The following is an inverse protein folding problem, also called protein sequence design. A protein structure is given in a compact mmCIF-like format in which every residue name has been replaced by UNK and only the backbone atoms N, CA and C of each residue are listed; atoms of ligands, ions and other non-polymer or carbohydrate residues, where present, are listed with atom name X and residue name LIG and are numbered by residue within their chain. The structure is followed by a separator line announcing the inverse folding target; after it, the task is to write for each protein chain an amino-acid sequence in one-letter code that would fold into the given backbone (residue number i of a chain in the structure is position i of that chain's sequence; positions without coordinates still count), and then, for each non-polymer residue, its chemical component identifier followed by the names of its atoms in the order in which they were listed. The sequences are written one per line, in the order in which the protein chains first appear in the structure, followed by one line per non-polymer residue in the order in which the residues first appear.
data_IF_212941706009
#
_entry.id   IF_212941706009
#
_cell.length_a   1.000
_cell.length_b   1.000
_cell.length_c   1.000
_cell.angle_alpha   90.00
_cell.angle_beta   90.00
_cell.angle_gamma   90.00
#
_symmetry.space_group_name_H-M   'P 1'
#
loop_
_entity.id
_entity.type
_entity.pdbx_description
1 polymer ?
#
# COMPACT_ATOMS: atom_id res chain seq x y z
N UNK A 1 -15.00 33.20 40.42
CA UNK A 1 -15.54 31.92 39.72
C UNK A 1 -14.49 32.25 38.61
N UNK A 2 -13.58 31.20 38.24
CA UNK A 2 -13.32 30.59 37.15
C UNK A 2 -12.21 29.65 37.51
N UNK A 3 -12.01 28.40 38.21
CA UNK A 3 -11.49 27.38 38.33
C UNK A 3 -10.74 27.16 36.89
N UNK A 4 -9.68 27.34 36.87
CA UNK A 4 -8.54 26.69 35.84
C UNK A 4 -8.45 25.67 36.70
N UNK A 5 -9.20 24.18 35.96
CA UNK A 5 -8.63 22.88 36.06
C UNK A 5 -7.30 22.46 34.95
N UNK A 6 -6.50 21.72 35.63
CA UNK A 6 -5.10 21.07 35.08
C UNK A 6 -6.04 19.74 35.12
N UNK A 7 -5.64 19.32 33.41
CA UNK A 7 -5.65 17.89 33.15
C UNK A 7 -4.39 17.99 32.39
N UNK A 8 -3.25 17.52 32.94
CA UNK A 8 -3.09 15.91 32.94
C UNK A 8 -3.69 15.41 31.64
N UNK A 9 -2.35 15.60 30.66
CA UNK A 9 -2.37 14.44 29.56
C UNK A 9 -0.97 13.40 30.09
N UNK A 10 -1.14 12.24 30.94
CA UNK A 10 -0.47 11.33 31.07
C UNK A 10 -0.72 10.21 30.17
N UNK A 11 -0.28 9.35 29.73
CA UNK A 11 -0.74 7.84 28.97
C UNK A 11 -1.77 8.08 28.01
N UNK A 12 -1.02 8.18 26.43
CA UNK A 12 -1.01 6.78 25.34
C UNK A 12 0.08 6.66 24.95
N UNK A 13 1.63 6.44 25.66
CA UNK A 13 1.55 5.24 25.07
C UNK A 13 0.35 3.86 24.34
N UNK A 14 0.41 4.45 22.78
CA UNK A 14 0.11 3.82 21.90
C UNK A 14 1.37 3.31 21.70
N UNK A 15 1.59 2.09 21.80
CA UNK A 15 2.19 0.96 21.16
C UNK A 15 2.96 1.23 19.46
N UNK A 16 3.66 2.36 19.27
CA UNK A 16 4.46 2.38 17.77
C UNK A 16 4.78 0.70 17.68
N UNK A 17 4.16 0.04 17.04
CA UNK A 17 4.61 -1.47 16.49
C UNK A 17 5.81 -1.10 15.64
N UNK A 18 6.80 -0.96 15.92
CA UNK A 18 8.18 -0.74 15.55
C UNK A 18 8.05 -1.76 14.73
N UNK A 19 7.84 -1.99 13.19
CA UNK A 19 8.04 -2.79 12.65
C UNK A 19 9.77 -2.11 12.11
N UNK A 20 10.57 -3.36 13.09
CA UNK A 20 11.95 -2.90 12.91
C UNK A 20 12.28 -3.42 11.40
N UNK A 21 13.15 -2.46 11.02
CA UNK A 21 13.65 -2.61 9.66
C UNK A 21 13.28 -3.28 7.99
N UNK A 22 11.81 -1.88 7.89
CA UNK A 22 11.58 -1.64 6.43
C UNK A 22 13.14 -0.76 5.50
N UNK A 23 13.91 -0.58 6.28
CA UNK A 23 14.80 0.11 5.60
C UNK A 23 14.28 1.98 5.43
N UNK A 24 13.43 2.11 6.08
CA UNK A 24 12.66 3.81 5.87
C UNK A 24 13.74 4.87 6.67
N UNK A 25 13.95 6.15 6.04
CA UNK A 25 14.39 7.12 7.23
C UNK A 25 13.75 7.49 7.78
N UNK A 26 13.81 7.70 9.41
CA UNK A 26 12.99 7.61 10.18
C UNK A 26 12.95 9.09 9.95
N UNK A 27 13.17 10.06 9.45
CA UNK A 27 13.07 11.70 9.09
C UNK A 27 11.56 11.83 8.43
N UNK A 28 11.15 10.70 7.76
CA UNK A 28 9.91 10.62 6.86
C UNK A 28 8.79 11.03 7.69
N UNK A 29 8.46 10.27 9.14
CA UNK A 29 7.64 10.47 10.25
C UNK A 29 8.07 11.64 11.20
N UNK A 30 9.03 12.47 10.97
CA UNK A 30 9.43 13.55 11.85
C UNK A 30 9.71 14.95 10.86
N UNK A 31 9.95 14.87 10.16
CA UNK A 31 10.45 15.74 9.14
C UNK A 31 9.85 16.13 7.77
N UNK A 32 9.40 14.93 7.20
CA UNK A 32 8.99 14.98 5.81
C UNK A 32 7.50 14.77 5.93
N UNK A 33 7.04 14.58 7.16
CA UNK A 33 5.27 14.61 7.33
C UNK A 33 5.12 15.74 8.09
N UNK A 34 4.59 16.81 7.72
CA UNK A 34 4.17 17.74 8.59
C UNK A 34 2.67 17.44 9.51
N UNK A 35 2.39 17.67 10.35
CA UNK A 35 1.56 17.54 11.67
C UNK A 35 0.27 17.22 10.79
N UNK A 36 -0.98 17.15 10.63
CA UNK A 36 -1.91 16.66 9.78
C UNK A 36 -2.89 17.41 10.40
N UNK A 37 -3.23 18.20 9.44
CA UNK A 37 -4.31 19.15 9.91
C UNK A 37 -5.32 19.53 9.04
N UNK A 38 -6.62 18.69 8.82
CA UNK A 38 -7.43 19.01 7.70
C UNK A 38 -7.61 20.09 7.16
N UNK A 39 -7.78 21.02 7.92
CA UNK A 39 -7.72 22.26 7.42
C UNK A 39 -6.90 23.02 6.66
N UNK A 40 -5.65 22.54 6.53
CA UNK A 40 -4.76 22.87 5.77
C UNK A 40 -4.74 22.67 4.40
N UNK A 41 -5.97 21.42 4.04
CA UNK A 41 -5.53 20.65 2.59
C UNK A 41 -7.23 21.39 2.21
N UNK A 42 -6.83 20.66 0.81
CA UNK A 42 -7.71 20.61 0.00
C UNK A 42 -7.95 19.09 -0.19
N UNK A 43 -9.73 19.13 -0.37
CA UNK A 43 -10.21 17.28 -0.16
C UNK A 43 -11.17 17.34 -1.36
N UNK A 44 -10.86 16.13 -2.15
CA UNK A 44 -11.01 15.17 -3.01
C UNK A 44 -11.87 14.48 -2.42
N UNK A 45 -12.90 14.13 -2.33
CA UNK A 45 -14.45 12.72 -1.91
C UNK A 45 -14.11 11.91 -3.20
N UNK A 46 -14.15 10.78 -3.27
CA UNK A 46 -14.07 9.73 -4.25
C UNK A 46 -14.77 8.36 -3.08
N UNK A 47 -16.03 8.00 -3.88
CA UNK A 47 -17.34 7.08 -3.02
C UNK A 47 -17.48 6.26 -4.12
N UNK A 48 -17.66 4.99 -3.31
CA UNK A 48 -18.97 4.06 -3.82
C UNK A 48 -20.04 3.86 -3.08
N UNK A 49 -20.47 2.50 -3.32
CA UNK A 49 -21.66 2.55 -2.08
C UNK A 49 -21.51 2.53 -0.79
N UNK A 50 -20.10 1.67 -0.50
CA UNK A 50 -19.68 0.86 0.73
C UNK A 50 -17.91 1.77 1.70
N UNK A 51 -17.83 2.49 0.67
CA UNK A 51 -16.03 2.57 0.72
C UNK A 51 -15.73 4.50 -0.09
N UNK A 52 -15.14 5.10 0.65
CA UNK A 52 -15.12 6.50 0.64
C UNK A 52 -13.18 6.51 0.68
N UNK A 53 -12.89 7.41 -0.08
CA UNK A 53 -11.62 7.70 -0.11
C UNK A 53 -11.46 9.40 0.81
N UNK A 54 -10.69 10.19 0.91
CA UNK A 54 -11.02 11.05 0.68
C UNK A 54 -9.46 11.35 0.59
N UNK A 55 -9.28 12.26 -0.57
CA UNK A 55 -7.74 12.79 -0.93
C UNK A 55 -7.42 14.23 -0.46
N UNK A 56 -6.61 14.46 0.18
CA UNK A 56 -5.74 15.70 0.91
C UNK A 56 -4.75 15.90 0.30
N UNK A 57 -4.65 16.84 -0.57
CA UNK A 57 -3.57 17.46 -0.66
C UNK A 57 -3.50 18.97 -0.20
N UNK A 58 -2.02 19.60 0.03
CA UNK A 58 -1.92 20.77 0.00
C UNK A 58 -2.83 22.11 -0.57
N UNK A 59 -3.15 23.33 -0.38
CA UNK A 59 -3.89 24.21 -0.91
C UNK A 59 -2.92 24.58 -2.19
N UNK A 60 -2.17 24.69 -1.84
CA UNK A 60 -1.11 25.37 -3.00
C UNK A 60 -0.86 24.29 -3.89
N UNK A 61 -0.98 22.66 -3.47
CA UNK A 61 -0.92 21.36 -5.05
C UNK A 61 -0.75 21.98 -6.03
N UNK A 62 0.32 22.21 -6.77
CA UNK A 62 0.75 22.72 -8.37
C UNK A 62 0.67 21.85 -9.59
N UNK A 63 0.47 20.14 -8.83
CA UNK A 63 0.62 19.20 -9.94
C UNK A 63 -1.29 18.57 -10.32
N UNK A 64 -0.92 17.92 -11.04
CA UNK A 64 -1.91 17.24 -11.53
C UNK A 64 -3.25 16.65 -10.55
N UNK A 65 -4.11 17.22 -9.77
CA UNK A 65 -5.23 16.18 -8.78
C UNK A 65 -5.66 15.04 -9.38
N UNK A 66 -6.25 14.98 -11.03
CA UNK A 66 -6.96 14.22 -11.61
C UNK A 66 -6.70 13.12 -11.56
N UNK A 67 -5.11 12.76 -12.12
CA UNK A 67 -4.26 11.53 -11.88
C UNK A 67 -4.66 10.29 -10.68
N UNK A 68 -4.64 11.43 -9.48
CA UNK A 68 -5.09 10.79 -8.37
C UNK A 68 -6.72 10.38 -7.83
N UNK A 69 -7.28 11.46 -8.19
CA UNK A 69 -8.75 11.14 -8.32
C UNK A 69 -9.44 9.67 -9.14
N UNK A 70 -8.58 9.75 -10.46
CA UNK A 70 -8.77 8.42 -11.14
C UNK A 70 -8.13 7.47 -10.72
N UNK A 71 -6.75 6.94 -10.05
CA UNK A 71 -6.38 6.37 -9.43
C UNK A 71 -7.18 5.79 -8.53
N UNK A 72 -7.90 6.60 -7.15
CA UNK A 72 -8.78 6.37 -6.64
C UNK A 72 -9.90 6.18 -6.81
N UNK A 73 -10.78 6.33 -7.98
CA UNK A 73 -11.94 5.67 -8.68
C UNK A 73 -11.61 4.50 -9.03
N UNK A 74 -10.42 4.34 -9.67
CA UNK A 74 -10.41 2.72 -10.79
C UNK A 74 -10.24 1.60 -9.22
N UNK A 75 -9.88 2.12 -8.04
CA UNK A 75 -9.66 1.10 -6.78
C UNK A 75 -11.11 0.77 -6.16
N UNK A 76 -11.88 1.90 -6.51
CA UNK A 76 -13.19 2.09 -6.02
C UNK A 76 -14.20 1.37 -6.94
N UNK A 77 -13.80 1.18 -8.21
CA UNK A 77 -14.55 0.33 -9.39
C UNK A 77 -14.56 -0.89 -9.14
N UNK A 78 -12.51 -1.21 -7.98
CA UNK A 78 -13.05 -2.65 -8.32
C UNK A 78 -13.45 -3.60 -7.02
N UNK A 79 -13.07 -2.58 -6.21
CA UNK A 79 -13.07 -3.12 -4.72
C UNK A 79 -14.76 -2.51 -4.11
N UNK A 80 -15.69 -3.32 -3.57
CA UNK A 80 -17.14 -3.12 -3.46
C UNK A 80 -17.26 -2.61 -1.86
N UNK A 81 -16.45 -3.17 -0.94
CA UNK A 81 -17.12 -3.14 0.33
C UNK A 81 -15.84 -3.39 1.15
N UNK A 82 -15.97 -3.12 2.75
CA UNK A 82 -14.48 -3.40 3.18
C UNK A 82 -15.45 -5.29 4.31
N UNK A 83 -14.90 -6.08 4.38
CA UNK A 83 -15.61 -6.90 5.32
C UNK A 83 -16.31 -6.53 6.53
N UNK A 84 -17.42 -6.72 6.81
CA UNK A 84 -18.15 -7.05 8.13
C UNK A 84 -18.50 -5.06 8.36
N UNK A 85 -18.49 -4.15 7.43
CA UNK A 85 -18.58 -2.75 7.15
C UNK A 85 -19.53 -2.63 6.19
N UNK A 86 -20.49 -2.24 6.75
CA UNK A 86 -21.42 -1.30 6.04
C UNK A 86 -20.94 -0.11 5.15
N UNK A 87 -20.17 0.61 5.77
CA UNK A 87 -19.20 1.76 5.33
C UNK A 87 -17.75 1.93 6.06
N UNK A 88 -16.89 2.30 5.10
CA UNK A 88 -15.61 2.88 5.77
C UNK A 88 -15.40 3.86 4.86
N UNK A 89 -13.85 4.48 5.51
CA UNK A 89 -13.37 6.02 5.10
C UNK A 89 -12.16 5.44 5.15
N UNK A 90 -11.23 5.89 4.18
CA UNK A 90 -9.81 6.05 3.90
C UNK A 90 -9.57 7.45 4.00
N UNK A 91 -8.94 8.07 4.91
CA UNK A 91 -8.51 9.24 5.10
C UNK A 91 -6.84 9.23 4.12
N UNK A 92 -6.46 9.62 3.35
CA UNK A 92 -5.30 9.59 2.27
C UNK A 92 -4.79 10.92 2.16
N UNK A 93 -3.45 11.37 2.91
CA UNK A 93 -2.60 12.72 2.48
C UNK A 93 -1.80 11.97 1.36
N UNK A 94 -1.78 12.81 0.36
CA UNK A 94 -0.61 13.13 -0.82
C UNK A 94 0.29 14.22 -0.81
N UNK A 95 1.29 14.01 -0.32
CA UNK A 95 2.32 14.90 -0.80
C UNK A 95 3.13 14.47 -1.62
N UNK A 96 3.87 15.76 -2.31
CA UNK A 96 5.31 15.68 -3.13
C UNK A 96 6.05 16.20 -2.51
N UNK A 97 7.65 15.30 -2.98
CA UNK A 97 8.44 15.51 -2.08
C UNK A 97 9.93 14.64 -2.62
N UNK A 98 10.80 16.17 -2.92
CA UNK A 98 12.10 14.99 -3.42
C UNK A 98 12.64 14.52 -2.25
N UNK A 99 12.32 14.04 -1.61
CA UNK A 99 12.92 13.00 -0.49
C UNK A 99 12.25 11.40 -0.58
N UNK A 100 11.64 11.03 -1.31
CA UNK A 100 11.26 9.87 -2.08
C UNK A 100 12.27 8.92 -2.79
N UNK A 101 12.35 7.88 -2.12
CA UNK A 101 12.57 7.02 -2.72
C UNK A 101 12.33 5.90 -4.08
N UNK A 102 12.99 6.12 -4.93
CA UNK A 102 12.53 6.00 -6.17
C UNK A 102 12.08 7.10 -7.28
N UNK A 103 10.65 6.86 -6.64
CA UNK A 103 9.07 7.57 -7.47
C UNK A 103 8.04 7.89 -6.49
N UNK A 104 7.69 6.83 -5.14
CA UNK A 104 6.92 6.64 -4.96
C UNK A 104 6.98 5.91 -3.16
N UNK A 105 5.97 6.40 -2.19
CA UNK A 105 6.26 5.63 -0.85
C UNK A 105 4.93 5.65 -0.08
N UNK A 106 4.25 5.04 0.33
CA UNK A 106 2.94 4.70 1.21
C UNK A 106 3.42 4.34 2.83
N UNK A 107 2.44 4.69 3.07
CA UNK A 107 2.39 4.58 4.78
C UNK A 107 1.08 4.66 5.32
N UNK A 108 0.29 3.65 6.15
CA UNK A 108 -0.86 3.59 6.93
C UNK A 108 -0.35 4.04 8.39
N UNK A 109 -0.80 5.24 8.86
CA UNK A 109 -0.77 5.80 9.84
C UNK A 109 -2.23 5.35 10.51
N UNK A 110 -3.14 4.78 10.71
CA UNK A 110 -4.30 4.73 11.54
C UNK A 110 -5.30 3.28 10.84
N UNK A 111 -5.77 2.55 11.87
CA UNK A 111 -6.28 1.24 11.16
C UNK A 111 -7.79 1.55 11.88
N UNK A 112 -8.61 1.06 11.72
CA UNK A 112 -10.01 0.95 12.31
C UNK A 112 -9.98 -0.72 12.13
N UNK A 113 -9.97 -1.43 13.11
CA UNK A 113 -10.13 -3.16 13.56
C UNK A 113 -9.07 -3.58 12.34
N UNK A 114 -7.83 -2.71 12.39
CA UNK A 114 -6.83 -3.48 11.02
C UNK A 114 -6.88 -3.32 9.61
N UNK A 115 -8.31 -2.76 9.80
CA UNK A 115 -8.59 -1.86 8.09
C UNK A 115 -7.68 -0.82 8.05
N UNK A 116 -6.94 0.00 7.29
CA UNK A 116 -6.47 0.81 7.33
C UNK A 116 -7.04 1.83 7.21
N UNK A 117 -7.46 3.11 8.02
CA UNK A 117 -8.35 4.36 8.34
C UNK A 117 -7.55 5.87 7.36
N UNK A 118 -6.65 5.36 7.90
CA UNK A 118 -5.55 6.99 7.79
C UNK A 118 -4.16 6.11 7.09
N UNK A 119 -4.04 6.98 6.08
CA UNK A 119 -2.89 6.91 5.36
C UNK A 119 -2.02 8.49 4.34
N UNK A 120 -0.68 7.83 4.11
CA UNK A 120 -0.02 9.49 3.54
C UNK A 120 0.92 8.52 2.19
N UNK A 121 0.75 9.36 1.00
CA UNK A 121 1.41 9.14 0.17
C UNK A 121 2.24 10.32 -0.02
N UNK A 122 3.59 9.81 -0.70
CA UNK A 122 4.81 10.89 -0.87
C UNK A 122 5.25 10.48 -2.24
N UNK A 123 4.72 11.16 -3.28
CA UNK A 123 5.11 11.37 -4.63
C UNK A 123 6.49 12.01 -5.17
N UNK A 124 7.44 11.37 -5.82
CA UNK A 124 8.23 12.37 -6.31
C UNK A 124 8.12 13.46 -7.33
N UNK A 125 8.22 14.18 -7.04
CA UNK A 125 8.28 15.49 -8.48
C UNK A 125 8.45 14.92 -9.63
N UNK A 126 9.61 14.22 -10.30
CA UNK A 126 9.66 14.11 -11.41
C UNK A 126 8.70 13.14 -11.93
N UNK A 127 7.95 12.46 -11.21
CA UNK A 127 6.85 11.66 -11.91
C UNK A 127 5.92 12.88 -12.83
N UNK A 128 5.66 14.26 -12.16
CA UNK A 128 4.67 15.22 -13.13
C UNK A 128 5.23 15.73 -13.86
N UNK A 129 6.69 15.58 -14.20
CA UNK A 129 7.49 16.44 -15.58
C UNK A 129 7.34 16.23 -16.64
N UNK A 130 6.44 16.82 -17.35
CA UNK A 130 5.73 16.42 -18.54
C UNK A 130 6.70 15.77 -19.43
N UNK A 131 7.93 15.63 -19.52
CA UNK A 131 8.75 14.36 -20.55
C UNK A 131 8.92 13.22 -19.74
N UNK A 132 8.82 13.09 -18.40
CA UNK A 132 8.84 11.39 -17.91
C UNK A 132 7.40 11.05 -18.48
N UNK A 133 7.55 9.90 -18.69
CA UNK A 133 7.05 8.83 -19.30
C UNK A 133 5.29 9.18 -18.01
N UNK A 134 4.55 9.66 -18.88
CA UNK A 134 3.23 9.67 -18.41
C UNK A 134 2.30 8.40 -18.00
N UNK A 135 2.89 6.98 -18.40
CA UNK A 135 2.52 5.80 -18.62
C UNK A 135 3.19 5.23 -17.12
N UNK A 136 4.12 5.54 -16.28
CA UNK A 136 4.59 5.22 -15.08
C UNK A 136 4.16 6.09 -13.95
N UNK A 137 3.74 7.50 -14.38
CA UNK A 137 3.11 8.20 -12.97
C UNK A 137 1.85 7.50 -12.55
N UNK A 138 0.71 7.02 -13.58
CA UNK A 138 -0.24 6.38 -12.93
C UNK A 138 -0.22 4.56 -12.59
N UNK A 139 0.58 3.75 -12.98
CA UNK A 139 0.80 2.87 -12.27
C UNK A 139 1.53 3.19 -11.08
N UNK A 140 2.41 3.87 -10.70
CA UNK A 140 2.96 4.08 -9.64
C UNK A 140 1.75 4.97 -8.59
N UNK A 141 1.07 5.44 -8.75
CA UNK A 141 0.23 5.68 -8.00
C UNK A 141 -0.97 4.77 -7.45
N UNK A 142 -0.74 4.32 -8.48
CA UNK A 142 -1.98 2.73 -8.11
C UNK A 142 -1.29 2.06 -7.26
N UNK A 143 0.10 1.79 -7.68
CA UNK A 143 0.71 1.15 -6.26
C UNK A 143 0.87 1.58 -4.76
N UNK A 144 1.34 2.83 -4.89
CA UNK A 144 1.12 3.83 -3.81
C UNK A 144 -0.25 3.55 -2.87
N UNK A 145 -1.27 3.19 -3.53
CA UNK A 145 -2.64 2.95 -3.06
C UNK A 145 -2.62 1.40 -2.59
N UNK A 146 -2.33 0.61 -3.36
CA UNK A 146 -2.59 -0.50 -2.64
C UNK A 146 -1.75 -0.84 -1.74
N UNK A 147 -0.89 0.21 -1.25
CA UNK A 147 -0.05 0.12 0.21
C UNK A 147 -0.76 0.37 0.95
N UNK A 148 -1.55 1.75 0.85
CA UNK A 148 -2.44 2.39 1.47
C UNK A 148 -3.49 0.98 2.14
N UNK A 149 -4.08 0.23 0.89
CA UNK A 149 -4.68 -0.60 1.23
C UNK A 149 -4.45 -1.59 2.17
N UNK A 150 -3.04 -1.84 1.87
CA UNK A 150 -2.75 -2.97 3.40
C UNK A 150 -1.48 -3.94 2.71
N UNK A 151 -1.41 -3.77 1.25
CA UNK A 151 -0.28 -4.63 0.65
C UNK A 151 1.15 -4.13 1.54
N UNK A 152 2.07 -5.04 1.49
CA UNK A 152 3.29 -4.15 2.18
C UNK A 152 3.30 -3.70 3.71
N UNK A 153 2.14 -3.04 4.07
CA UNK A 153 2.07 -2.68 5.33
C UNK A 153 0.79 -3.84 6.36
N UNK A 154 -0.24 -4.00 6.53
CA UNK A 154 -1.31 -5.04 6.93
C UNK A 154 -0.80 -6.21 6.77
N UNK A 155 -0.18 -6.30 5.42
CA UNK A 155 -0.05 -7.83 4.70
C UNK A 155 1.06 -8.25 5.66
N UNK A 156 2.17 -7.35 5.91
CA UNK A 156 3.71 -7.66 7.07
C UNK A 156 3.53 -8.59 7.77
N UNK A 157 2.19 -8.96 8.61
CA UNK A 157 2.15 -9.98 9.68
C UNK A 157 2.18 -11.17 9.02
N UNK A 158 1.92 -11.40 8.01
CA UNK A 158 1.92 -12.48 7.28
C UNK A 158 2.98 -12.93 6.47
N UNK A 159 3.85 -11.74 6.26
CA UNK A 159 5.38 -12.48 5.29
C UNK A 159 5.99 -12.79 6.91
N UNK A 160 7.15 -13.73 6.29
CA UNK A 160 7.86 -14.88 6.87
C UNK A 160 8.67 -15.81 6.25
N UNK A 161 10.09 -15.72 6.51
CA UNK A 161 11.16 -16.58 5.91
C UNK A 161 10.45 -18.05 5.22
N UNK A 162 10.38 -18.68 3.71
CA UNK A 162 9.91 -20.08 3.39
C UNK A 162 10.81 -20.46 2.94
N UNK A 163 11.57 -21.41 3.77
CA UNK A 163 12.36 -22.64 2.70
C UNK A 163 12.00 -23.66 1.51
N UNK A 164 10.51 -23.20 1.76
CA UNK A 164 10.08 -24.02 0.02
C UNK A 164 10.09 -22.74 -1.10
N UNK A 165 10.01 -21.84 -1.01
CA UNK A 165 10.19 -20.48 -1.95
C UNK A 165 11.66 -19.98 -1.95
N UNK A 166 12.88 -20.13 -1.08
CA UNK A 166 14.32 -19.70 -0.52
C UNK A 166 13.96 -18.17 -0.30
N UNK A 167 12.98 -17.60 0.53
CA UNK A 167 13.32 -16.20 0.67
C UNK A 167 11.84 -15.84 1.52
N UNK A 168 11.50 -14.65 1.77
CA UNK A 168 10.28 -14.00 2.37
C UNK A 168 9.26 -14.86 1.43
N UNK A 169 7.87 -14.72 1.97
CA UNK A 169 6.66 -15.57 1.38
C UNK A 169 5.26 -14.43 2.30
N UNK A 170 4.21 -14.17 1.77
CA UNK A 170 3.48 -14.02 2.81
C UNK A 170 2.69 -15.63 2.79
N UNK A 171 2.63 -15.66 3.93
CA UNK A 171 1.83 -17.01 4.28
C UNK A 171 0.43 -16.93 5.26
N UNK A 172 -0.24 -16.50 4.51
CA UNK A 172 -2.01 -16.28 4.82
C UNK A 172 -2.48 -17.67 4.88
N UNK A 173 -3.26 -18.25 5.82
CA UNK A 173 -3.87 -19.37 6.10
C UNK A 173 -5.35 -19.52 4.56
N UNK A 174 -5.20 -20.42 4.05
CA UNK A 174 -6.86 -20.20 2.94
C UNK A 174 -6.54 -19.01 2.24
N UNK A 175 -5.55 -18.68 1.37
CA UNK A 175 -5.12 -17.45 1.03
C UNK A 175 -5.41 -17.61 -1.03
N UNK A 176 -6.67 -16.73 -1.11
CA UNK A 176 -6.62 -16.21 -2.00
C UNK A 176 -5.47 -16.14 -3.18
N UNK A 177 -4.72 -15.15 -2.53
CA UNK A 177 -3.34 -14.46 -3.60
C UNK A 177 -2.36 -16.22 -3.72
N UNK A 178 -2.11 -16.70 -2.91
CA UNK A 178 -1.09 -18.28 -2.89
C UNK A 178 -1.99 -18.92 -4.07
N UNK A 179 -3.27 -19.15 -3.67
CA UNK A 179 -3.93 -20.28 -5.03
C UNK A 179 -3.60 -19.63 -6.19
N UNK A 180 -4.40 -17.94 -6.31
CA UNK A 180 -4.03 -17.32 -7.75
C UNK A 180 -2.61 -17.53 -8.29
N UNK A 181 -1.92 -17.42 -7.66
CA UNK A 181 -0.05 -17.59 -7.77
C UNK A 181 0.29 -18.81 -8.23
N UNK A 182 -0.13 -19.97 -7.49
CA UNK A 182 0.00 -21.56 -7.85
C UNK A 182 -1.13 -21.91 -9.52
N UNK A 183 -2.21 -21.61 -9.40
CA UNK A 183 -2.89 -21.57 -10.47
C UNK A 183 -2.10 -21.01 -12.00
N UNK A 184 -1.48 -19.56 -11.80
CA UNK A 184 -1.21 -18.62 -13.07
C UNK A 184 0.97 -19.61 -13.61
N UNK A 185 1.64 -20.01 -12.46
CA UNK A 185 2.59 -20.50 -12.69
C UNK A 185 2.57 -22.12 -12.53
N UNK A 186 1.69 -22.55 -11.80
CA UNK A 186 1.57 -24.27 -12.10
C UNK A 186 2.47 -24.69 -10.66
N UNK A 187 2.92 -23.83 -9.59
CA UNK A 187 3.35 -24.40 -8.56
C UNK A 187 2.34 -24.71 -7.19
N UNK A 188 2.65 -25.10 -6.20
CA UNK A 188 1.85 -25.22 -4.91
C UNK A 188 2.79 -25.29 -3.88
N UNK A 189 3.35 -24.10 -3.62
CA UNK A 189 3.30 -22.75 -2.50
C UNK A 189 2.58 -22.97 -1.28
N UNK A 190 3.01 -22.95 -0.25
CA UNK A 190 2.02 -22.67 0.71
C UNK A 190 2.01 -21.33 1.25
N UNK A 191 3.28 -20.57 0.60
CA UNK A 191 3.43 -19.25 0.38
C UNK A 191 3.51 -18.59 -0.77
N UNK A 192 3.21 -17.60 -0.66
CA UNK A 192 3.42 -16.24 -2.10
C UNK A 192 4.30 -16.10 -1.66
N UNK A 193 5.35 -15.74 -3.21
CA UNK A 193 6.54 -15.46 -3.57
C UNK A 193 6.49 -13.87 -2.85
N UNK A 194 7.33 -12.86 -1.62
CA UNK A 194 7.23 -11.38 -1.60
C UNK A 194 8.33 -11.12 -1.48
N UNK A 195 8.70 -9.81 -1.80
CA UNK A 195 10.08 -8.89 -1.82
C UNK A 195 10.16 -8.72 0.27
N UNK A 196 11.35 -8.32 -0.14
CA UNK A 196 11.77 -8.29 1.67
C UNK A 196 11.52 -6.49 1.64
N UNK A 197 10.74 -5.62 0.53
CA UNK A 197 10.57 -4.20 0.39
C UNK A 197 8.79 -4.01 0.56
N UNK A 198 8.25 -5.14 0.87
CA UNK A 198 6.56 -5.13 1.07
C UNK A 198 5.89 -4.79 -0.07
N UNK A 199 6.50 -5.65 -1.38
CA UNK A 199 5.80 -5.67 -2.61
C UNK A 199 5.83 -6.93 -2.76
N UNK A 200 4.88 -7.78 -4.31
CA UNK A 200 5.09 -8.70 -4.84
C UNK A 200 6.48 -8.75 -5.16
N UNK A 201 7.08 -10.41 -5.31
CA UNK A 201 8.27 -10.78 -6.08
C UNK A 201 8.51 -10.57 -7.58
N UNK A 202 9.50 -9.91 -7.69
CA UNK A 202 9.82 -9.70 -8.89
C UNK A 202 11.08 -9.16 -9.13
N UNK A 203 12.37 -9.90 -10.08
CA UNK A 203 13.84 -9.47 -10.02
C UNK A 203 13.54 -9.67 -11.97
N UNK A 204 12.34 -9.64 -12.40
CA UNK A 204 13.15 -9.10 -13.63
C UNK A 204 12.39 -7.30 -14.01
N UNK A 205 11.33 -6.70 -13.96
CA UNK A 205 11.52 -5.52 -13.24
C UNK A 205 11.54 -4.66 -11.99
N UNK A 206 11.74 -5.75 -11.10
CA UNK A 206 12.01 -4.94 -9.98
C UNK A 206 13.40 -4.39 -9.14
N UNK A 207 13.81 -4.14 -8.20
CA UNK A 207 14.82 -4.36 -7.57
C UNK A 207 15.12 -5.90 -7.00
N UNK A 208 14.07 -6.47 -6.68
CA UNK A 208 14.33 -7.75 -5.98
C UNK A 208 15.39 -8.69 -6.31
N UNK A 209 16.60 -9.30 -5.63
CA UNK A 209 17.38 -10.12 -6.06
C UNK A 209 16.62 -11.25 -6.63
N UNK A 210 17.14 -12.03 -7.68
CA UNK A 210 16.41 -13.17 -7.70
C UNK A 210 17.04 -14.44 -6.61
N UNK A 211 15.87 -15.14 -6.51
CA UNK A 211 16.10 -16.26 -5.40
C UNK A 211 16.92 -17.51 -5.96
N UNK A 212 17.45 -18.36 -5.47
CA UNK A 212 17.93 -19.37 -4.81
C UNK A 212 16.65 -20.79 -5.90
N UNK A 213 16.76 -21.52 -6.10
CA UNK A 213 15.99 -22.30 -6.23
C UNK A 213 14.91 -23.08 -5.17
N UNK A 214 13.47 -23.15 -5.73
CA UNK A 214 12.59 -23.71 -4.45
C UNK A 214 13.35 -25.13 -3.93
N UNK A 215 12.32 -25.73 -3.22
CA UNK A 215 12.62 -26.73 -2.22
C UNK A 215 12.29 -27.84 -3.27
N UNK A 216 11.95 -27.78 -4.19
CA UNK A 216 11.44 -29.01 -5.64
C UNK A 216 12.83 -28.36 -6.28
N UNK A 217 13.43 -27.98 -6.72
CA UNK A 217 14.54 -27.61 -7.63
C UNK A 217 14.29 -26.96 -8.84
N UNK A 218 12.97 -25.93 -8.77
CA UNK A 218 12.56 -25.09 -10.02
C UNK A 218 12.63 -23.46 -9.17
N UNK A 219 12.88 -22.75 -10.58
CA UNK A 219 13.29 -20.92 -10.53
C UNK A 219 11.87 -21.38 -9.46
N UNK A 220 11.84 -20.44 -8.51
CA UNK A 220 10.17 -19.14 -8.09
C UNK A 220 10.25 -18.19 -9.47
N UNK A 221 9.04 -18.17 -10.16
CA UNK A 221 8.40 -17.62 -10.72
C UNK A 221 8.63 -16.01 -10.21
N UNK A 222 9.23 -14.65 -11.51
CA UNK A 222 9.01 -13.93 -10.68
C UNK A 222 7.47 -13.20 -11.51
N UNK A 223 6.71 -11.92 -10.68
CA UNK A 223 5.48 -11.17 -10.97
C UNK A 223 5.49 -10.12 -12.02
N UNK A 224 6.43 -10.26 -12.96
CA UNK A 224 6.84 -8.68 -13.83
C UNK A 224 5.23 -7.73 -14.17
N UNK A 225 3.85 -8.24 -14.51
CA UNK A 225 3.10 -7.92 -14.92
C UNK A 225 2.30 -6.86 -13.58
N UNK A 226 2.24 -7.82 -12.68
CA UNK A 226 1.51 -7.65 -11.58
C UNK A 226 1.52 -5.92 -11.01
N UNK A 227 1.03 -5.09 -10.96
CA UNK A 227 1.06 -3.76 -10.33
C UNK A 227 1.44 -3.70 -8.63
N UNK A 228 1.98 -4.58 -8.12
CA UNK A 228 2.29 -4.51 -6.72
C UNK A 228 3.75 -5.33 -6.91
N UNK A 229 4.22 -5.75 -7.85
CA UNK A 229 5.29 -6.00 -8.34
C UNK A 229 6.62 -5.08 -9.69
N UNK A 230 5.98 -3.78 -9.31
CA UNK A 230 6.04 -2.76 -10.11
C UNK A 230 5.32 -3.30 -11.60
N UNK A 231 4.61 -3.68 -11.95
CA UNK A 231 4.16 -3.41 -13.57
C UNK A 231 3.41 -3.40 -13.48
N UNK A 232 2.48 -2.96 -14.48
CA UNK A 232 0.83 -2.25 -14.49
C UNK A 232 -0.81 -2.70 -14.55
N UNK A 233 -0.70 -3.84 -14.41
CA UNK A 233 -1.70 -4.60 -14.59
C UNK A 233 -2.51 -5.03 -12.90
N UNK A 234 -3.30 -4.19 -12.95
CA UNK A 234 -3.93 -5.20 -11.23
C UNK A 234 -4.56 -6.56 -11.54
N UNK A 235 -3.47 -6.83 -11.11
CA UNK A 235 -3.11 -8.84 -11.70
C UNK A 235 -4.06 -9.29 -10.86
N UNK A 236 -4.49 -10.86 -10.87
CA UNK A 236 -5.09 -11.66 -10.35
C UNK A 236 -4.05 -11.86 -8.83
N UNK A 237 -3.04 -12.09 -8.85
CA UNK A 237 -2.33 -12.04 -7.31
C UNK A 237 -2.57 -10.61 -6.76
N UNK A 238 -2.39 -9.38 -7.12
CA UNK A 238 -2.22 -8.18 -6.28
C UNK A 238 -3.79 -8.26 -6.02
N UNK A 239 -5.43 -8.21 -6.54
CA UNK A 239 -6.26 -8.08 -6.43
C UNK A 239 -6.90 -9.04 -5.27
N UNK A 240 -6.32 -10.80 -5.67
CA UNK A 240 -6.53 -11.53 -4.47
C UNK A 240 -5.89 -11.11 -2.91
N UNK A 241 -4.48 -10.42 -2.85
CA UNK A 241 -3.83 -10.12 -1.46
C UNK A 241 -5.19 -8.69 -1.34
N UNK A 242 -5.68 -8.24 -1.63
CA UNK A 242 -6.54 -7.39 -1.43
C UNK A 242 -7.91 -7.77 -0.91
N UNK A 243 -8.57 -8.75 -1.37
CA UNK A 243 -9.53 -9.30 -0.64
C UNK A 243 -9.33 -10.21 0.62
N UNK A 244 -7.66 -10.84 0.88
CA UNK A 244 -7.44 -11.81 1.66
C UNK A 244 -7.24 -10.90 2.56
N UNK A 245 -7.10 -9.21 2.64
CA UNK A 245 -6.77 -8.19 3.88
C UNK A 245 -8.05 -7.70 3.86
N UNK A 246 -9.36 -8.30 3.59
CA UNK A 246 -10.71 -8.18 4.13
C UNK A 246 -11.18 -7.18 2.95
N UNK A 247 -11.19 -6.78 2.16
CA UNK A 247 -11.76 -5.83 0.71
C UNK A 247 -12.61 -6.63 -0.30
N UNK A 248 -13.84 -6.79 0.09
CA UNK A 248 -14.33 -7.83 -1.22
C UNK A 248 -14.29 -6.26 -2.44
N UNK A 249 -14.01 -8.11 -3.59
CA UNK A 249 -14.22 -7.30 -4.68
C UNK A 249 -15.48 -6.96 -5.50
N UNK A 250 -16.05 -5.97 -6.46
CA UNK A 250 -17.03 -6.91 -7.64
C UNK A 250 -16.58 -8.22 -8.15
N UNK A 251 -17.92 -9.19 -8.43
CA UNK A 251 -17.80 -9.80 -9.70
C UNK A 251 -17.40 -9.71 -10.94
#
# INVERSE_FOLDING_TARGET
MKNIILALLLSCLSSVSFSHNLGFDPRFYTEYAPEFYPEDYSQEVISNEHLTFVLYFNFDFQYDKERYIEAASQWLSIIKKVDGKDQHTIHIVIIVSDHVEEYGLAAVEEYDNKIPSMGIIWISPDLHDPDFDPKSLKPTILHEFAHILGVGTSSDEFVKESKQIAGNGFCMENSKAVKAYNEIYNRDYDCLPFSDDGHLYDYVNGTDKKRDLDSSGQTVPPMPHELMANGDDLGPVTLSIIDDLGFKLYD
#
